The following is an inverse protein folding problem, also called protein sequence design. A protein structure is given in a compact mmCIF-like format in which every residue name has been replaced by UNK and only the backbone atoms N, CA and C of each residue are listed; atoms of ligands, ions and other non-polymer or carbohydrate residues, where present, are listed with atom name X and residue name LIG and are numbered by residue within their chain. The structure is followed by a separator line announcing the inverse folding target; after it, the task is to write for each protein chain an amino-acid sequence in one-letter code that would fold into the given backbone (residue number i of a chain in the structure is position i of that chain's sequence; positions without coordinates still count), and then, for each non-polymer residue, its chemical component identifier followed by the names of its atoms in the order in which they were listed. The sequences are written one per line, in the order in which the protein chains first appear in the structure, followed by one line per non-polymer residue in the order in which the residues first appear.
data_IF_194790767255
#
_entry.id   IF_194790767255
#
_cell.length_a   1.000
_cell.length_b   1.000
_cell.length_c   1.000
_cell.angle_alpha   90.00
_cell.angle_beta   90.00
_cell.angle_gamma   90.00
#
_symmetry.space_group_name_H-M   'P 1'
#
loop_
_entity.id
_entity.type
_entity.pdbx_description
1 polymer ?
#
# COMPACT_ATOMS: atom_id res chain seq x y z
N UNK A 1 -22.36 1.42 -30.21
CA UNK A 1 -21.58 1.98 -28.81
C UNK A 1 -20.26 1.88 -29.37
N UNK A 2 -19.88 3.18 -28.70
CA UNK A 2 -18.19 3.27 -29.09
C UNK A 2 -17.72 3.80 -28.01
N UNK A 3 -16.77 3.38 -26.89
CA UNK A 3 -15.88 3.48 -25.63
C UNK A 3 -14.45 4.26 -26.40
N UNK A 4 -14.56 5.14 -25.52
CA UNK A 4 -12.90 5.99 -25.86
C UNK A 4 -11.55 4.92 -25.13
N UNK A 5 -10.61 4.96 -25.69
CA UNK A 5 -9.59 4.43 -24.88
C UNK A 5 -9.53 5.23 -23.66
N UNK A 6 -9.94 6.03 -23.42
CA UNK A 6 -9.56 6.65 -21.64
C UNK A 6 -10.52 6.17 -20.91
N UNK A 7 -11.76 5.46 -21.55
CA UNK A 7 -12.97 4.91 -20.59
C UNK A 7 -12.27 3.17 -20.37
N UNK A 8 -12.07 3.05 -21.74
CA UNK A 8 -11.50 1.52 -21.84
C UNK A 8 -10.35 1.52 -20.69
N UNK A 9 -9.31 2.44 -20.64
CA UNK A 9 -7.87 2.26 -19.80
C UNK A 9 -8.71 2.36 -17.79
N UNK A 10 -9.41 3.59 -17.74
CA UNK A 10 -10.06 3.63 -16.60
C UNK A 10 -10.97 2.20 -15.87
N UNK A 11 -11.46 1.40 -17.15
CA UNK A 11 -12.19 0.05 -16.65
C UNK A 11 -10.61 -0.67 -16.12
N UNK A 12 -9.80 -0.98 -17.29
CA UNK A 12 -8.64 -1.62 -16.80
C UNK A 12 -7.86 -1.46 -15.86
N UNK A 13 -7.88 -0.24 -15.47
CA UNK A 13 -7.26 -0.26 -13.97
C UNK A 13 -7.72 -0.90 -12.91
N UNK A 14 -9.52 -0.17 -12.96
CA UNK A 14 -10.10 -0.94 -11.72
C UNK A 14 -10.39 -2.40 -11.89
N UNK A 15 -10.18 -3.49 -12.98
CA UNK A 15 -10.42 -4.80 -13.19
C UNK A 15 -9.10 -5.23 -12.58
N UNK A 16 -7.88 -4.58 -12.95
CA UNK A 16 -6.56 -5.05 -12.51
C UNK A 16 -6.01 -4.33 -11.02
N UNK A 17 -6.97 -3.42 -10.08
CA UNK A 17 -7.01 -3.37 -9.07
C UNK A 17 -7.97 -4.47 -8.05
N UNK A 18 -8.89 -4.99 -8.80
CA UNK A 18 -9.59 -6.05 -8.14
C UNK A 18 -8.50 -6.97 -8.03
N UNK A 19 -7.87 -7.46 -8.96
CA UNK A 19 -6.70 -8.31 -9.09
C UNK A 19 -5.82 -8.39 -8.05
N UNK A 20 -5.33 -7.30 -7.62
CA UNK A 20 -4.44 -7.10 -7.37
C UNK A 20 -4.56 -7.35 -5.67
N UNK A 21 -5.93 -6.92 -5.13
CA UNK A 21 -6.70 -6.99 -4.58
C UNK A 21 -6.60 -8.78 -3.52
N UNK A 22 -7.07 -9.58 -4.89
CA UNK A 22 -7.13 -10.59 -4.58
C UNK A 22 -5.57 -11.44 -4.69
N UNK A 23 -4.21 -10.68 -5.27
CA UNK A 23 -3.38 -11.84 -5.28
C UNK A 23 -2.49 -11.78 -3.93
N UNK A 24 -3.24 -10.17 -3.47
CA UNK A 24 -2.51 -9.76 -1.90
C UNK A 24 -2.70 -10.60 -1.03
N UNK A 25 -4.49 -10.70 -1.36
CA UNK A 25 -5.64 -12.11 0.02
C UNK A 25 -4.90 -12.65 -0.07
N UNK A 26 -4.54 -13.73 -1.39
CA UNK A 26 -4.35 -14.93 -1.36
C UNK A 26 -2.84 -15.80 -1.13
N UNK A 27 -1.67 -14.23 -1.19
CA UNK A 27 -0.49 -14.72 -1.00
C UNK A 27 -0.45 -15.22 0.74
N UNK A 28 0.84 -16.07 0.63
CA UNK A 28 0.80 -16.77 1.93
C UNK A 28 0.84 -15.97 3.34
N UNK A 29 0.12 -15.94 4.39
CA UNK A 29 0.24 -15.83 5.69
C UNK A 29 0.90 -16.48 6.69
N UNK A 30 1.77 -16.18 7.56
CA UNK A 30 2.22 -16.65 8.83
C UNK A 30 1.45 -17.87 9.63
N UNK A 31 1.43 -18.81 9.65
CA UNK A 31 0.31 -19.41 9.82
C UNK A 31 -1.23 -19.81 9.76
N UNK A 32 -1.51 -19.32 8.31
CA UNK A 32 -2.52 -18.92 7.76
C UNK A 32 -3.82 -18.06 8.52
N UNK A 33 -2.62 -16.95 9.38
CA UNK A 33 -3.51 -16.06 9.83
C UNK A 33 -3.55 -15.00 9.21
N UNK A 34 -4.52 -14.65 9.09
CA UNK A 34 -4.94 -13.30 7.87
C UNK A 34 -5.15 -11.42 8.62
N UNK A 35 -4.51 -11.14 8.48
CA UNK A 35 -4.64 -9.72 9.09
C UNK A 35 -4.47 -8.82 8.57
N UNK A 36 -4.29 -9.08 7.12
CA UNK A 36 -4.66 -8.29 5.10
C UNK A 36 -5.87 -7.53 5.32
N UNK A 37 -5.84 -5.91 5.35
CA UNK A 37 -7.06 -5.45 4.51
C UNK A 37 -6.50 -4.52 3.71
N UNK A 38 -7.43 -4.21 2.60
CA UNK A 38 -7.39 -3.65 1.33
C UNK A 38 -8.35 -2.54 0.90
N UNK A 39 -8.05 -1.20 0.52
CA UNK A 39 -8.92 -0.69 -0.54
C UNK A 39 -8.20 -0.13 -1.46
N UNK A 40 -9.36 0.25 -2.55
CA UNK A 40 -9.30 1.16 -3.60
C UNK A 40 -9.05 2.67 -3.74
N UNK A 41 -8.53 3.25 -3.91
CA UNK A 41 -9.15 4.86 -4.29
C UNK A 41 -8.86 5.29 -5.43
N UNK A 42 -9.83 6.17 -5.80
CA UNK A 42 -10.04 7.18 -6.65
C UNK A 42 -10.15 8.18 -6.98
N UNK A 43 -10.43 9.38 -7.82
CA UNK A 43 -10.95 10.77 -8.00
C UNK A 43 -10.74 11.59 -6.69
N UNK A 44 -11.51 11.74 -6.08
CA UNK A 44 -11.74 12.57 -4.73
C UNK A 44 -10.87 12.18 -3.72
N UNK A 45 -10.89 11.03 -3.41
CA UNK A 45 -10.57 10.37 -1.89
C UNK A 45 -8.69 9.84 -2.49
N UNK A 46 -8.65 10.00 -3.39
CA UNK A 46 -7.24 10.34 -4.06
C UNK A 46 -6.42 11.05 -3.75
N UNK A 47 -7.26 12.83 -4.52
CA UNK A 47 -6.95 13.55 -4.29
C UNK A 47 -6.81 14.53 -2.63
N UNK A 48 -7.37 13.59 -1.74
CA UNK A 48 -7.27 13.90 -0.37
C UNK A 48 -6.06 13.04 0.10
N UNK A 49 -6.10 12.09 -0.39
CA UNK A 49 -4.64 11.20 0.11
C UNK A 49 -3.21 12.12 -0.44
N UNK A 50 -3.57 12.44 -1.54
CA UNK A 50 -2.19 13.39 -2.16
C UNK A 50 -1.94 14.46 -0.88
N UNK A 51 -3.13 15.17 -0.42
CA UNK A 51 -3.30 16.61 0.30
C UNK A 51 -2.71 16.18 1.50
N UNK A 52 -3.07 15.34 1.92
CA UNK A 52 -2.81 15.10 3.43
C UNK A 52 -1.01 14.55 3.06
N UNK A 53 -0.55 13.82 2.06
CA UNK A 53 0.62 13.80 1.76
C UNK A 53 1.76 15.08 1.61
N UNK A 54 1.68 15.91 0.68
CA UNK A 54 1.82 17.54 1.69
C UNK A 54 1.75 17.94 2.70
N UNK A 55 1.09 17.72 3.33
CA UNK A 55 1.08 18.21 4.47
C UNK A 55 1.62 17.88 5.61
N UNK A 56 2.26 16.42 5.86
CA UNK A 56 3.12 15.48 5.86
C UNK A 56 4.45 15.68 5.41
N UNK A 57 4.14 16.07 4.66
CA UNK A 57 5.83 16.68 4.00
C UNK A 57 6.37 17.68 4.73
N UNK A 58 5.31 18.71 5.01
CA UNK A 58 5.97 19.73 5.53
C UNK A 58 5.98 19.31 7.32
N UNK A 59 5.07 19.18 7.78
CA UNK A 59 5.05 18.48 8.91
C UNK A 59 6.28 17.82 9.67
N UNK A 60 6.68 17.21 8.86
CA UNK A 60 7.61 15.93 9.05
C UNK A 60 9.48 16.64 8.39
N UNK A 61 9.11 17.68 7.60
CA UNK A 61 10.39 17.91 6.70
C UNK A 61 10.80 17.16 6.07
N UNK A 62 9.60 16.41 5.59
CA UNK A 62 10.22 15.13 3.97
C UNK A 62 10.07 15.85 2.77
N UNK A 63 10.67 16.28 2.37
CA UNK A 63 10.53 16.79 0.56
C UNK A 63 10.19 15.69 -0.22
N UNK A 64 10.48 14.67 0.31
CA UNK A 64 10.06 13.56 -0.96
C UNK A 64 8.23 13.21 -0.93
N UNK A 65 7.49 13.24 0.16
CA UNK A 65 6.38 13.66 0.29
C UNK A 65 5.92 13.76 -0.83
N UNK A 66 6.11 14.80 -1.60
CA UNK A 66 5.16 16.17 -2.39
C UNK A 66 5.48 15.35 -3.32
N UNK A 67 6.98 14.85 -4.07
CA UNK A 67 7.03 14.48 -5.32
C UNK A 67 6.08 12.90 -5.26
N UNK A 68 5.86 12.10 -4.14
CA UNK A 68 4.99 11.07 -4.01
C UNK A 68 3.40 11.47 -4.11
N UNK A 69 3.62 12.58 -3.74
CA UNK A 69 2.42 13.14 -3.69
C UNK A 69 1.68 13.80 -4.99
N UNK A 70 2.79 13.78 -6.02
CA UNK A 70 2.58 14.09 -7.46
C UNK A 70 2.66 12.68 -8.15
N UNK A 71 2.94 11.83 -7.88
CA UNK A 71 2.91 10.36 -8.17
C UNK A 71 1.30 9.63 -8.05
N UNK A 72 1.17 10.17 -6.38
CA UNK A 72 -0.25 9.82 -6.53
C UNK A 72 -1.11 10.79 -7.16
N UNK A 73 -1.35 11.69 -7.72
CA UNK A 73 -2.27 12.99 -8.22
C UNK A 73 -2.16 12.41 -9.54
N UNK A 74 -1.05 11.81 -10.29
CA UNK A 74 -0.80 11.41 -12.06
C UNK A 74 -1.20 9.91 -11.91
N UNK A 75 -1.53 8.96 -10.97
CA UNK A 75 -2.06 7.94 -10.95
C UNK A 75 -3.57 7.58 -11.02
N UNK A 76 -4.00 6.85 -12.08
CA UNK A 76 -5.16 6.65 -12.21
C UNK A 76 -5.75 5.98 -11.06
N UNK A 77 -5.07 5.29 -10.09
CA UNK A 77 -6.25 4.41 -8.77
C UNK A 77 -5.10 4.37 -7.70
N UNK A 78 -5.08 4.26 -6.35
CA UNK A 78 -4.46 3.93 -5.54
C UNK A 78 -4.74 2.93 -4.39
N UNK A 79 -3.88 1.87 -4.83
CA UNK A 79 -4.26 0.32 -4.01
C UNK A 79 -3.32 0.78 -2.79
N UNK A 80 -4.24 0.62 -1.40
CA UNK A 80 -3.52 0.37 0.14
C UNK A 80 -3.76 -0.77 0.58
N UNK A 81 -2.75 -0.85 1.36
CA UNK A 81 -2.33 -2.26 2.03
C UNK A 81 -2.25 -1.85 3.51
N UNK A 82 -3.33 -2.73 4.26
CA UNK A 82 -3.20 -2.64 5.58
C UNK A 82 -2.47 -4.02 6.35
N UNK A 83 -2.12 -4.07 7.58
CA UNK A 83 -2.02 -5.22 8.08
C UNK A 83 -2.32 -5.03 9.67
N UNK A 84 -3.70 -5.73 9.68
CA UNK A 84 -3.88 -5.62 11.33
C UNK A 84 -3.15 -6.70 12.43
N UNK A 85 -2.52 -6.01 13.63
CA UNK A 85 -1.74 -7.20 14.75
C UNK A 85 -2.45 -8.39 14.84
N UNK A 86 -1.47 -9.05 14.13
CA UNK A 86 -1.97 -10.28 14.55
C UNK A 86 -0.59 -11.42 15.63
N UNK A 87 -1.08 -11.73 16.72
CA UNK A 87 0.25 -12.73 17.45
C UNK A 87 0.10 -14.02 16.66
N UNK A 88 1.28 -14.69 16.65
CA UNK A 88 1.48 -15.90 15.93
C UNK A 88 1.21 -17.11 17.16
N UNK A 89 1.45 -16.59 18.32
CA UNK A 89 1.60 -17.44 19.33
C UNK A 89 2.95 -18.95 19.02
N UNK A 90 4.04 -17.94 18.63
CA UNK A 90 4.73 -19.10 18.42
C UNK A 90 6.36 -18.76 19.60
N UNK A 91 5.96 -17.75 20.47
CA UNK A 91 6.57 -17.38 21.84
C UNK A 91 8.55 -17.47 22.27
N UNK A 92 8.79 -18.56 22.66
CA UNK A 92 10.03 -18.99 22.34
C UNK A 92 10.78 -19.55 21.00
N UNK A 93 9.75 -19.79 20.19
CA UNK A 93 10.22 -20.65 19.72
C UNK A 93 10.16 -19.90 18.12
N UNK A 94 10.09 -18.65 17.83
CA UNK A 94 10.33 -17.31 17.03
C UNK A 94 11.31 -16.73 17.43
N UNK A 95 11.30 -15.43 18.13
CA UNK A 95 11.92 -14.47 18.82
C UNK A 95 11.88 -13.45 17.32
N UNK A 96 11.54 -13.54 16.41
CA UNK A 96 11.72 -12.46 15.37
C UNK A 96 11.54 -10.84 16.04
N UNK A 97 10.64 -10.70 16.65
CA UNK A 97 10.52 -9.02 17.21
C UNK A 97 11.44 -8.64 18.33
N UNK A 98 12.53 -9.56 18.74
CA UNK A 98 13.50 -9.38 19.75
C UNK A 98 12.03 -9.93 21.58
N UNK A 99 11.18 -10.07 21.47
CA UNK A 99 10.82 -10.19 22.33
C UNK A 99 10.48 -11.70 23.10
N UNK A 100 10.03 -12.06 24.06
CA UNK A 100 10.73 -13.16 24.94
C UNK A 100 9.30 -13.85 24.62
N UNK A 101 8.30 -13.03 24.09
CA UNK A 101 6.87 -13.87 23.82
C UNK A 101 6.20 -13.17 22.93
N UNK A 102 5.32 -14.03 22.59
CA UNK A 102 4.25 -12.93 21.53
C UNK A 102 3.41 -11.89 22.99
N UNK A 103 2.83 -12.40 23.90
CA UNK A 103 2.35 -11.64 25.06
C UNK A 103 3.57 -10.87 25.35
N UNK A 104 4.35 -10.67 25.42
CA UNK A 104 5.54 -9.85 25.79
C UNK A 104 5.66 -8.61 25.08
N UNK A 105 5.67 -9.38 23.72
CA UNK A 105 5.38 -8.21 22.29
C UNK A 105 4.22 -7.24 22.71
N UNK A 106 3.08 -7.87 22.55
CA UNK A 106 1.78 -7.09 23.00
C UNK A 106 1.83 -6.32 24.12
N UNK A 107 2.07 -6.68 25.40
CA UNK A 107 2.31 -5.91 26.50
C UNK A 107 3.01 -4.79 26.32
N UNK A 108 4.27 -4.61 25.61
CA UNK A 108 5.20 -3.98 25.52
C UNK A 108 4.59 -2.73 23.76
N UNK A 109 3.43 -3.16 23.53
CA UNK A 109 3.15 -2.42 22.36
C UNK A 109 4.06 -2.67 21.16
N UNK A 110 4.52 -3.44 20.82
CA UNK A 110 5.93 -3.88 20.05
C UNK A 110 5.12 -4.29 18.85
N UNK A 111 5.55 -4.43 17.59
CA UNK A 111 5.40 -4.73 16.62
C UNK A 111 5.73 -6.68 15.98
N UNK A 112 4.78 -6.82 15.74
CA UNK A 112 5.25 -8.94 15.43
C UNK A 112 5.95 -8.49 14.02
N UNK A 113 7.42 -9.02 13.82
CA UNK A 113 8.22 -9.43 12.75
C UNK A 113 7.16 -10.03 11.62
N UNK A 114 6.60 -10.65 11.51
CA UNK A 114 5.81 -11.66 10.80
C UNK A 114 4.68 -10.80 10.22
N UNK A 115 4.12 -9.90 10.76
CA UNK A 115 3.01 -8.60 10.09
C UNK A 115 4.05 -7.81 9.31
N UNK A 116 5.12 -7.52 9.53
CA UNK A 116 5.71 -6.94 8.21
C UNK A 116 6.21 -7.70 6.97
N UNK A 117 6.48 -8.85 7.39
CA UNK A 117 7.17 -9.77 6.66
C UNK A 117 5.58 -10.06 5.74
N UNK A 118 4.77 -10.42 6.25
CA UNK A 118 3.25 -11.05 5.66
C UNK A 118 2.87 -9.65 4.41
N UNK A 119 2.82 -8.34 5.49
CA UNK A 119 2.69 -7.91 4.63
C UNK A 119 3.32 -7.44 3.25
N UNK A 120 4.68 -7.82 3.00
CA UNK A 120 5.92 -7.41 2.17
C UNK A 120 5.42 -8.37 1.17
N UNK A 121 5.27 -10.10 1.68
CA UNK A 121 4.42 -11.18 0.74
C UNK A 121 3.32 -10.62 -0.06
N UNK A 122 2.41 -10.50 0.79
CA UNK A 122 0.88 -9.86 -0.09
C UNK A 122 1.35 -8.92 -1.32
N UNK A 123 2.16 -7.65 -0.80
CA UNK A 123 2.01 -6.69 -1.64
C UNK A 123 3.14 -7.02 -2.84
N UNK A 124 3.90 -7.63 -2.43
CA UNK A 124 5.36 -8.55 -3.67
C UNK A 124 3.84 -9.09 -4.41
N UNK A 125 3.36 -9.87 -4.30
CA UNK A 125 2.00 -10.64 -5.11
C UNK A 125 1.58 -9.85 -5.59
N UNK A 126 0.72 -8.52 -5.29
CA UNK A 126 0.28 -7.71 -5.95
C UNK A 126 0.62 -6.73 -6.88
N UNK A 127 1.82 -6.44 -6.49
CA UNK A 127 3.04 -5.38 -7.64
C UNK A 127 3.50 -6.56 -8.70
N UNK A 128 3.43 -7.90 -8.58
CA UNK A 128 3.90 -9.12 -9.51
C UNK A 128 2.38 -8.93 -10.59
N UNK A 129 1.05 -9.08 -9.76
CA UNK A 129 -0.20 -8.88 -10.63
C UNK A 129 -0.38 -7.55 -11.66
N UNK A 130 -0.06 -6.30 -10.82
CA UNK A 130 0.30 -5.11 -11.74
C UNK A 130 1.33 -5.41 -12.93
N UNK A 131 2.17 -6.01 -12.63
CA UNK A 131 3.45 -6.39 -13.77
C UNK A 131 2.72 -6.92 -15.02
N UNK A 132 2.08 -8.27 -14.37
CA UNK A 132 1.01 -9.70 -15.51
C UNK A 132 0.59 -8.36 -16.05
N UNK A 133 -0.63 -7.46 -15.76
CA UNK A 133 -1.70 -6.96 -16.65
C UNK A 133 -0.95 -5.72 -17.15
N UNK A 134 0.53 -5.39 -16.83
CA UNK A 134 0.98 -4.23 -17.94
C UNK A 134 0.43 -2.77 -17.58
N UNK A 135 0.28 -3.04 -16.05
CA UNK A 135 0.06 -1.49 -15.28
C UNK A 135 0.62 -1.10 -14.59
N UNK A 136 1.30 -0.04 -14.62
CA UNK A 136 2.30 0.38 -14.27
C UNK A 136 2.29 0.89 -12.78
N UNK A 137 3.32 0.67 -11.21
CA UNK A 137 3.02 0.94 -10.24
C UNK A 137 4.16 1.00 -9.87
N UNK A 138 4.28 1.57 -8.19
CA UNK A 138 5.32 1.55 -7.69
C UNK A 138 4.57 1.80 -6.00
N UNK A 139 5.38 0.99 -5.19
CA UNK A 139 5.41 0.23 -3.91
C UNK A 139 5.75 1.68 -3.06
N UNK A 140 5.21 2.60 -2.34
CA UNK A 140 4.89 4.17 -1.12
C UNK A 140 4.80 4.04 -0.11
N UNK A 141 5.86 3.75 0.84
CA UNK A 141 5.65 3.71 2.22
C UNK A 141 4.72 5.44 2.45
N UNK A 142 5.15 6.11 2.02
CA UNK A 142 4.63 7.79 2.17
C UNK A 142 2.84 7.48 2.31
N UNK A 143 2.64 7.04 1.31
CA UNK A 143 1.11 6.92 0.31
C UNK A 143 0.64 5.79 2.04
N UNK A 144 1.40 5.24 2.30
CA UNK A 144 1.13 4.01 3.63
C UNK A 144 0.66 5.46 4.85
N UNK A 145 1.72 5.71 5.29
CA UNK A 145 2.02 6.70 5.88
C UNK A 145 0.85 8.06 6.37
N UNK A 146 0.49 8.21 5.01
CA UNK A 146 -0.75 9.44 5.34
C UNK A 146 -2.17 8.41 5.00
N UNK A 147 -2.19 7.43 4.58
CA UNK A 147 -3.71 6.32 4.65
C UNK A 147 -4.01 6.35 6.07
N UNK A 148 -2.62 5.86 6.77
CA UNK A 148 -2.96 6.11 7.88
C UNK A 148 -3.24 7.07 8.76
N UNK A 149 -2.81 7.82 8.78
CA UNK A 149 -3.01 9.43 9.40
C UNK A 149 -4.77 9.97 9.07
N UNK A 150 -5.19 9.22 8.40
CA UNK A 150 -6.55 9.55 7.66
C UNK A 150 -7.52 8.18 7.97
N UNK A 151 -7.00 7.14 8.53
CA UNK A 151 -8.20 6.22 9.18
C UNK A 151 -8.28 5.33 7.80
N UNK A 152 -8.06 5.42 6.83
CA UNK A 152 -8.65 4.70 5.72
C UNK A 152 -8.32 3.21 5.71
N UNK A 153 -7.83 2.58 6.64
CA UNK A 153 -7.91 0.94 6.53
C UNK A 153 -8.68 0.83 7.98
N UNK A 154 -8.66 1.71 8.55
CA UNK A 154 -9.43 1.44 10.56
C UNK A 154 -8.08 1.52 11.27
N UNK A 155 -8.49 1.58 12.29
CA UNK A 155 -7.19 2.00 13.67
C UNK A 155 -6.88 0.53 13.79
N UNK A 156 -6.79 -0.12 13.57
CA UNK A 156 -6.23 -2.07 13.81
C UNK A 156 -5.19 -1.89 12.55
N UNK A 157 -5.21 -1.39 11.64
CA UNK A 157 -3.92 -1.33 10.94
C UNK A 157 -2.58 -0.87 11.10
N UNK A 158 -1.85 -1.70 11.51
CA UNK A 158 -0.35 -0.77 12.13
C UNK A 158 0.43 -0.89 11.50
N UNK A 159 0.61 -1.85 10.13
CA UNK A 159 1.33 -1.08 8.90
C UNK A 159 0.71 -0.95 7.66
N UNK A 160 0.92 0.29 7.07
CA UNK A 160 0.16 0.71 5.81
C UNK A 160 1.02 0.83 4.77
N UNK A 161 0.99 0.01 3.50
CA UNK A 161 1.48 1.05 2.38
C UNK A 161 0.63 0.75 1.23
N UNK A 162 0.76 2.06 0.54
CA UNK A 162 0.30 1.75 -0.96
C UNK A 162 0.70 1.92 -2.18
N UNK A 163 -0.02 1.45 -3.30
CA UNK A 163 0.44 0.91 -4.47
C UNK A 163 -0.50 2.10 -5.40
N UNK A 164 0.15 3.26 -5.73
CA UNK A 164 -0.46 4.18 -7.14
C UNK A 164 -0.08 2.71 -8.43
N UNK A 165 -1.20 3.37 -8.97
CA UNK A 165 -1.64 2.63 -10.25
C UNK A 165 -1.80 3.34 -11.47
N UNK A 166 -0.99 3.11 -13.09
CA UNK A 166 -1.33 4.05 -13.95
C UNK A 166 -0.97 2.81 -15.07
N UNK A 167 -2.32 3.55 -16.21
CA UNK A 167 -2.20 2.63 -17.55
C UNK A 167 -2.04 4.19 -18.52
N UNK A 168 -0.83 4.56 -18.98
CA UNK A 168 -0.18 5.52 -19.83
C UNK A 168 1.00 5.61 -20.45
N UNK A 169 1.21 5.90 -21.95
CA UNK A 169 2.32 5.87 -22.58
C UNK A 169 3.90 5.78 -21.89
N UNK A 170 4.11 6.93 -20.74
CA UNK A 170 4.68 6.89 -20.05
C UNK A 170 4.99 6.87 -18.37
N UNK A 171 5.67 6.04 -17.51
CA UNK A 171 5.29 5.67 -16.24
C UNK A 171 5.73 6.93 -15.55
N UNK A 172 4.51 7.61 -15.00
CA UNK A 172 4.30 8.93 -14.00
C UNK A 172 5.45 8.35 -13.06
N UNK A 173 5.92 7.06 -12.33
CA UNK A 173 6.48 7.21 -11.43
C UNK A 173 7.89 7.06 -11.08
N UNK A 174 8.54 6.92 -12.43
CA UNK A 174 9.93 7.16 -12.26
C UNK A 174 10.41 8.12 -13.33
N UNK A 175 9.57 9.34 -13.90
CA UNK A 175 9.54 10.09 -14.82
C UNK A 175 10.18 11.08 -13.61
N UNK A 176 11.49 11.13 -13.86
CA UNK A 176 12.02 12.60 -12.55
C UNK A 176 12.58 13.75 -13.86
N UNK A 177 11.63 14.70 -13.56
CA UNK A 177 12.36 16.04 -14.03
C UNK A 177 14.03 16.36 -13.34
N UNK A 178 14.44 16.58 -14.59
CA UNK A 178 16.03 17.19 -14.60
C UNK A 178 16.36 17.98 -13.11
N UNK A 179 17.36 17.58 -12.13
CA UNK A 179 17.13 18.18 -11.38
C UNK A 179 18.07 19.69 -12.08
N UNK A 180 17.50 20.76 -11.87
CA UNK A 180 18.25 22.08 -12.37
C UNK A 180 19.25 22.41 -11.86
#
# INVERSE_FOLDING_TARGET
MIYSSKDMESRAVLDTSAKICAAARTAPKTRGMDGLVTCVLTGEDKSQLAAQMRKLADELDYAFFNRDADNVEAADAVVLFGMEEVRRGLDAGCQYCHFESCADCTEKDGLCAWDAIDIGIAIGSAAAAAADARVDSRVMFSVGRAAKSLGLLGEKASLVLGLPLSISGKSPFFDRKPKK
#
